data_IF_166289862530
#
_entry.id   IF_166289862530
#
_cell.length_a   1.000
_cell.length_b   1.000
_cell.length_c   1.000
_cell.angle_alpha   90.00
_cell.angle_beta   90.00
_cell.angle_gamma   90.00
#
_symmetry.space_group_name_H-M   'P 1'
#
loop_
_entity.id
_entity.type
_entity.pdbx_description
1 polymer ?
#
# COMPACT_ATOMS: atom_id res chain seq x y z
N UNK A 1 -15.77 6.79 22.35
CA UNK A 1 -15.23 5.39 21.99
C UNK A 1 -16.10 4.32 20.90
N UNK A 2 -17.54 4.45 20.94
CA UNK A 2 -18.47 3.63 20.06
C UNK A 2 -19.03 4.65 19.05
N UNK A 3 -19.10 5.64 19.18
CA UNK A 3 -19.20 6.82 18.04
C UNK A 3 -18.76 7.29 17.20
N UNK A 4 -17.08 6.72 17.00
CA UNK A 4 -15.86 7.08 16.15
C UNK A 4 -16.24 5.58 15.42
N UNK A 5 -15.91 4.62 15.78
CA UNK A 5 -15.85 3.29 15.25
C UNK A 5 -17.20 3.14 14.40
N UNK A 6 -18.23 3.80 14.96
CA UNK A 6 -19.16 3.09 13.81
C UNK A 6 -19.39 4.24 13.01
N UNK A 7 -18.78 5.47 13.07
CA UNK A 7 -18.44 6.50 11.51
C UNK A 7 -17.77 5.86 10.66
N UNK A 8 -16.76 5.40 11.33
CA UNK A 8 -15.54 4.88 10.04
C UNK A 8 -16.20 3.63 9.51
N UNK A 9 -16.93 3.03 10.42
CA UNK A 9 -17.55 1.70 9.50
C UNK A 9 -18.86 2.04 8.45
N UNK A 10 -19.76 3.02 9.10
CA UNK A 10 -20.72 3.29 8.14
C UNK A 10 -19.66 4.09 6.45
N UNK A 11 -18.92 5.00 6.59
CA UNK A 11 -17.99 5.88 5.87
C UNK A 11 -17.14 4.29 4.94
N UNK A 12 -16.63 3.36 5.24
CA UNK A 12 -15.67 2.12 4.89
C UNK A 12 -17.24 1.38 3.81
N UNK A 13 -18.24 1.17 4.61
CA UNK A 13 -19.22 0.41 3.99
C UNK A 13 -19.76 0.96 2.93
N UNK A 14 -19.84 2.43 2.92
CA UNK A 14 -20.11 3.13 1.92
C UNK A 14 -19.31 3.04 0.46
N UNK A 15 -17.98 2.78 0.64
CA UNK A 15 -17.15 2.87 -0.45
C UNK A 15 -16.66 0.89 -0.83
N UNK A 16 -17.21 0.18 0.08
CA UNK A 16 -17.32 -1.26 -0.36
C UNK A 16 -16.53 -1.69 -1.32
N UNK A 17 -17.70 -1.44 -2.78
CA UNK A 17 -17.30 -2.02 -3.91
C UNK A 17 -15.86 -1.58 -4.19
N UNK A 18 -15.61 -0.15 -4.22
CA UNK A 18 -14.26 0.43 -4.49
C UNK A 18 -13.24 -0.56 -3.55
N UNK A 19 -13.62 -0.60 -2.36
CA UNK A 19 -12.50 -2.02 -1.09
C UNK A 19 -12.16 -3.03 -1.87
N UNK A 20 -13.16 -3.60 -2.47
CA UNK A 20 -13.22 -4.83 -3.43
C UNK A 20 -12.16 -5.11 -4.44
N UNK A 21 -12.64 -3.71 -5.38
CA UNK A 21 -12.03 -3.81 -6.62
C UNK A 21 -10.83 -3.80 -6.05
N UNK A 22 -10.12 -2.85 -5.63
CA UNK A 22 -8.67 -2.27 -5.24
C UNK A 22 -8.19 -3.62 -4.74
N UNK A 23 -8.56 -4.37 -3.83
CA UNK A 23 -8.17 -5.98 -3.48
C UNK A 23 -8.21 -6.91 -4.26
N UNK A 24 -9.10 -7.03 -4.95
CA UNK A 24 -9.14 -8.19 -6.50
C UNK A 24 -7.74 -7.57 -7.27
N UNK A 25 -7.66 -6.08 -7.97
CA UNK A 25 -6.35 -5.46 -7.96
C UNK A 25 -5.10 -5.92 -8.06
N UNK A 26 -4.82 -5.78 -6.17
CA UNK A 26 -3.89 -6.14 -5.30
C UNK A 26 -3.27 -7.55 -5.89
N UNK A 27 -4.66 -8.36 -5.44
CA UNK A 27 -4.07 -9.70 -5.37
C UNK A 27 -4.21 -10.33 -6.66
N UNK A 28 -4.51 -9.82 -7.69
CA UNK A 28 -4.00 -10.03 -9.64
C UNK A 28 -2.44 -9.59 -9.96
N UNK A 29 -1.96 -8.52 -9.32
CA UNK A 29 -0.56 -8.10 -9.66
C UNK A 29 -0.26 -8.11 -8.03
N UNK A 30 -0.17 -9.10 -7.21
CA UNK A 30 0.48 -9.76 -6.35
C UNK A 30 1.27 -11.18 -7.52
N UNK A 31 0.07 -11.81 -7.31
CA UNK A 31 -0.09 -13.07 -8.03
C UNK A 31 0.45 -12.93 -9.56
N UNK A 32 0.34 -12.24 -9.88
CA UNK A 32 1.06 -11.56 -11.90
C UNK A 32 2.73 -11.75 -11.65
N UNK A 33 3.02 -10.85 -10.68
CA UNK A 33 4.46 -10.59 -10.12
C UNK A 33 4.87 -12.02 -9.34
N UNK A 34 4.43 -12.48 -8.48
CA UNK A 34 5.21 -13.95 -7.90
C UNK A 34 5.46 -15.19 -9.11
N UNK A 35 4.58 -15.34 -10.40
CA UNK A 35 4.25 -16.04 -11.12
C UNK A 35 5.31 -15.70 -11.99
N UNK A 36 5.69 -14.50 -12.51
CA UNK A 36 6.71 -13.79 -13.26
C UNK A 36 8.09 -14.19 -12.90
N UNK A 37 8.73 -13.59 -11.34
CA UNK A 37 9.20 -13.97 -10.32
C UNK A 37 10.09 -15.18 -10.36
N UNK A 38 9.03 -16.50 -10.28
CA UNK A 38 9.24 -18.08 -10.43
C UNK A 38 9.35 -18.48 -11.76
N UNK A 39 8.68 -17.35 -12.62
CA UNK A 39 9.13 -17.98 -14.07
C UNK A 39 10.32 -17.59 -14.84
N UNK A 40 10.61 -16.49 -14.40
CA UNK A 40 12.17 -15.75 -14.74
C UNK A 40 13.30 -15.38 -13.37
N UNK A 41 13.81 -16.02 -12.81
CA UNK A 41 14.37 -16.34 -11.82
C UNK A 41 15.61 -15.48 -12.02
N UNK A 42 16.61 -15.14 -13.25
CA UNK A 42 17.25 -14.34 -13.75
C UNK A 42 16.70 -13.27 -13.46
N UNK A 43 15.79 -12.62 -13.53
CA UNK A 43 15.41 -11.30 -12.97
C UNK A 43 15.42 -10.53 -11.55
N UNK A 44 15.42 -11.39 -10.55
CA UNK A 44 15.52 -11.42 -9.59
C UNK A 44 16.79 -10.08 -9.01
N UNK A 45 18.00 -10.71 -8.99
CA UNK A 45 18.73 -9.80 -8.64
C UNK A 45 19.14 -8.30 -8.75
N UNK A 46 18.36 -8.15 -10.58
CA UNK A 46 18.25 -6.99 -10.68
C UNK A 46 17.01 -6.09 -10.30
N UNK A 47 15.65 -7.08 -9.96
CA UNK A 47 14.86 -6.05 -9.22
C UNK A 47 15.10 -5.68 -7.82
N UNK A 48 16.11 -6.72 -7.34
CA UNK A 48 16.41 -6.19 -6.04
C UNK A 48 17.45 -5.28 -5.86
N UNK A 49 17.98 -5.04 -7.09
CA UNK A 49 19.30 -3.53 -6.90
C UNK A 49 18.06 -2.74 -7.54
N UNK A 50 17.37 -2.84 -8.20
CA UNK A 50 16.60 -1.69 -8.29
C UNK A 50 15.73 -0.91 -7.55
N UNK A 51 15.15 -1.96 -6.21
CA UNK A 51 14.33 -1.77 -5.50
C UNK A 51 15.66 -1.22 -4.32
N UNK A 52 16.74 -1.71 -4.06
CA UNK A 52 17.86 -0.87 -3.29
C UNK A 52 18.00 0.23 -3.65
N UNK A 53 18.27 0.51 -4.87
CA UNK A 53 18.62 1.91 -5.28
C UNK A 53 17.33 3.18 -4.97
N UNK A 54 16.35 2.59 -5.40
CA UNK A 54 15.28 3.40 -4.73
C UNK A 54 15.03 3.67 -3.64
N UNK A 55 14.84 2.66 -2.13
CA UNK A 55 15.06 3.20 -1.22
C UNK A 55 16.11 3.38 -0.72
N UNK A 56 17.16 3.37 -1.29
CA UNK A 56 18.00 4.31 -0.78
C UNK A 56 18.33 5.69 -1.36
N UNK A 57 17.49 6.51 -2.17
CA UNK A 57 17.41 7.44 -2.64
C UNK A 57 16.08 7.92 -1.81
N UNK A 58 15.35 7.38 -1.11
CA UNK A 58 14.00 8.00 -0.16
C UNK A 58 14.74 8.17 1.35
N UNK A 59 15.78 6.72 1.73
CA UNK A 59 16.44 7.21 2.96
C UNK A 59 17.42 8.21 2.98
N UNK A 60 17.74 8.69 1.80
CA UNK A 60 19.03 9.36 1.55
C UNK A 60 20.19 9.19 2.69
N UNK A 61 21.04 10.43 3.67
CA UNK A 61 21.76 10.02 4.69
C UNK A 61 20.78 9.59 6.14
N UNK A 62 19.81 9.12 6.04
CA UNK A 62 19.05 8.79 7.28
C UNK A 62 19.71 7.37 7.93
N UNK A 63 20.38 7.88 9.17
CA UNK A 63 21.11 6.78 9.53
C UNK A 63 19.73 5.54 10.26
N UNK A 64 20.38 4.30 10.09
CA UNK A 64 19.44 3.41 10.96
C UNK A 64 19.21 3.40 12.09
N UNK A 65 20.76 4.04 12.45
CA UNK A 65 20.52 3.86 13.93
C UNK A 65 20.06 4.91 14.90
N UNK A 66 19.17 5.77 13.95
CA UNK A 66 18.20 6.90 14.08
C UNK A 66 16.58 6.35 13.92
N UNK A 67 16.18 5.25 14.59
CA UNK A 67 15.04 4.57 14.46
C UNK A 67 13.70 6.06 14.69
N UNK A 68 13.82 6.67 14.76
CA UNK A 68 12.88 8.34 14.87
C UNK A 68 13.13 8.47 13.53
N UNK A 69 13.87 8.82 13.10
CA UNK A 69 14.36 9.83 11.73
C UNK A 69 13.54 8.92 10.97
N UNK A 70 14.59 7.38 10.83
CA UNK A 70 13.47 6.37 9.82
C UNK A 70 12.17 6.38 9.82
N UNK A 71 11.76 5.99 10.57
CA UNK A 71 10.22 6.18 10.83
C UNK A 71 9.67 7.54 10.47
N UNK A 72 10.41 8.84 10.36
CA UNK A 72 9.57 9.99 9.78
C UNK A 72 9.98 10.11 8.10
N UNK A 73 11.03 9.58 7.51
CA UNK A 73 11.23 9.20 6.21
C UNK A 73 9.92 8.27 5.66
N UNK A 74 9.96 7.59 6.42
CA UNK A 74 8.91 5.84 5.83
C UNK A 74 7.54 6.19 5.95
N UNK A 75 7.20 7.18 7.16
CA UNK A 75 5.63 7.88 6.96
C UNK A 75 5.17 8.19 6.38
N UNK A 76 6.43 9.64 6.15
CA UNK A 76 6.25 10.87 5.12
C UNK A 76 6.00 10.24 3.45
N UNK A 77 6.89 8.99 3.51
CA UNK A 77 6.75 8.54 1.93
C UNK A 77 5.40 7.96 1.79
N UNK A 78 4.88 7.24 2.81
CA UNK A 78 3.77 5.96 3.08
C UNK A 78 2.41 7.45 2.77
N UNK A 79 2.32 8.12 3.95
CA UNK A 79 1.67 9.19 3.92
C UNK A 79 1.42 9.91 2.21
N UNK A 80 2.20 10.34 1.56
CA UNK A 80 2.14 11.20 0.54
C UNK A 80 1.64 10.53 -0.33
N UNK A 81 2.28 9.31 -0.17
CA UNK A 81 1.60 7.92 -1.81
C UNK A 81 -0.07 8.00 -1.68
N UNK A 82 -0.47 7.69 -0.42
CA UNK A 82 -1.55 7.39 0.26
C UNK A 82 -2.21 8.72 -0.18
N UNK A 83 -2.25 9.68 0.37
CA UNK A 83 -2.46 10.98 -0.08
C UNK A 83 -2.47 11.63 -1.34
N UNK A 84 -1.65 11.24 -2.48
CA UNK A 84 -1.70 11.52 -3.73
C UNK A 84 -2.62 10.38 -4.22
N UNK A 85 -2.86 9.18 -3.89
CA UNK A 85 -4.14 8.19 -4.24
C UNK A 85 -5.27 8.97 -3.75
N UNK A 86 -5.41 9.74 -2.96
CA UNK A 86 -7.21 10.41 -2.87
C UNK A 86 -7.42 11.55 -3.52
N UNK A 87 -6.24 12.41 -3.35
CA UNK A 87 -6.09 13.66 -4.14
C UNK A 87 -6.16 13.57 -5.61
N UNK A 88 -5.07 12.93 -5.97
CA UNK A 88 -5.32 12.68 -7.63
C UNK A 88 -6.69 11.43 -8.17
N UNK A 89 -7.44 11.15 -7.06
CA UNK A 89 -8.78 10.33 -7.54
C UNK A 89 -9.28 10.61 -8.33
N UNK A 90 -9.56 12.27 -8.61
CA UNK A 90 -10.29 13.18 -9.74
C UNK A 90 -9.89 12.85 -11.19
N UNK A 91 -8.46 11.99 -11.38
CA UNK A 91 -8.01 12.01 -12.84
C UNK A 91 -8.22 10.30 -13.05
N UNK A 92 -9.78 10.44 -12.78
CA UNK A 92 -10.27 8.58 -12.97
C UNK A 92 -9.56 7.87 -11.93
N UNK A 93 -8.89 7.85 -10.93
CA UNK A 93 -8.31 7.01 -9.97
C UNK A 93 -7.21 6.33 -10.63
N UNK A 94 -6.58 6.64 -11.46
CA UNK A 94 -5.50 6.72 -12.19
C UNK A 94 -4.38 6.07 -11.56
N UNK A 95 -3.91 7.25 -10.58
CA UNK A 95 -3.11 7.16 -9.03
C UNK A 95 -3.55 6.17 -8.47
N UNK A 96 -4.06 5.86 -7.80
CA UNK A 96 -4.99 4.82 -7.13
C UNK A 96 -4.30 3.46 -7.76
N UNK A 97 -4.55 3.09 -9.20
CA UNK A 97 -4.28 2.06 -9.44
C UNK A 97 -2.43 1.64 -9.64
N UNK A 98 -2.24 2.45 -10.44
CA UNK A 98 -0.82 2.87 -10.07
C UNK A 98 -0.06 2.37 -8.53
N UNK A 99 -0.52 3.12 -7.93
CA UNK A 99 0.01 2.60 -6.44
C UNK A 99 -0.08 1.40 -5.97
N UNK A 100 -1.68 0.50 -6.55
CA UNK A 100 -1.64 -0.70 -5.75
C UNK A 100 -0.80 -1.54 -6.84
N UNK A 101 -0.43 -1.28 -7.94
CA UNK A 101 0.01 -2.30 -9.12
C UNK A 101 1.28 -1.90 -8.20
N UNK A 102 2.01 -1.04 -8.08
CA UNK A 102 4.06 -0.76 -7.83
C UNK A 102 3.37 -1.57 -5.88
N UNK A 103 2.84 -1.31 -5.61
CA UNK A 103 2.94 -2.31 -4.12
C UNK A 103 2.75 -3.49 -3.92
N UNK A 104 1.77 -3.60 -4.86
CA UNK A 104 1.49 -5.02 -4.77
C UNK A 104 2.40 -6.05 -5.70
N UNK A 105 3.20 -5.64 -6.84
CA UNK A 105 3.78 -6.09 -7.37
C UNK A 105 5.14 -6.76 -6.82
N UNK A 106 5.54 -5.10 -6.28
CA UNK A 106 6.38 -5.59 -5.37
C UNK A 106 6.44 -6.56 -4.34
N UNK A 107 5.22 -6.77 -3.54
CA UNK A 107 5.49 -7.79 -2.63
C UNK A 107 5.43 -9.25 -3.43
N UNK A 108 4.37 -8.94 -4.09
CA UNK A 108 4.26 -10.33 -4.68
C UNK A 108 6.28 -11.44 -5.49
N UNK A 109 6.54 -10.41 -5.93
CA UNK A 109 7.91 -10.40 -6.51
C UNK A 109 9.00 -10.84 -5.42
N UNK A 110 8.94 -9.86 -4.54
CA UNK A 110 9.74 -10.37 -3.04
C UNK A 110 9.53 -11.55 -2.55
N UNK A 111 7.91 -12.17 -2.87
CA UNK A 111 7.56 -13.24 -2.02
C UNK A 111 8.58 -14.54 -2.74
N UNK A 112 8.60 -14.16 -3.99
CA UNK A 112 8.82 -15.84 -4.73
C UNK A 112 10.13 -16.43 -4.19
N UNK A 113 11.16 -15.67 -3.35
CA UNK A 113 12.31 -16.79 -2.59
C UNK A 113 12.05 -17.67 -1.34
N UNK A 114 11.05 -16.91 -0.66
CA UNK A 114 10.28 -17.42 0.82
C UNK A 114 9.32 -18.62 0.18
N UNK A 115 8.37 -18.23 -0.78
CA UNK A 115 7.17 -19.50 -1.18
C UNK A 115 7.70 -20.70 -2.14
N UNK A 116 8.56 -19.89 -3.17
CA UNK A 116 9.30 -20.82 -3.69
C UNK A 116 10.88 -21.18 -4.07
N UNK A 117 11.67 -21.38 -2.84
CA UNK A 117 13.02 -21.50 -2.25
C UNK A 117 13.68 -22.47 -3.38
N UNK A 118 12.99 -23.97 -3.55
CA UNK A 118 13.80 -24.70 -4.97
C UNK A 118 14.32 -23.50 -6.37
N UNK A 119 13.44 -22.98 -6.73
CA UNK A 119 13.40 -22.00 -7.95
C UNK A 119 14.88 -21.47 -7.43
N UNK A 120 15.12 -20.95 -6.25
CA UNK A 120 15.98 -19.34 -6.31
C UNK A 120 17.13 -19.95 -5.55
N UNK A 121 17.45 -20.70 -5.16
CA UNK A 121 18.56 -21.68 -4.88
C UNK A 121 19.51 -20.96 -3.30
N UNK A 122 20.32 -20.28 -3.48
CA UNK A 122 21.39 -19.17 -2.48
C UNK A 122 20.43 -18.31 -2.50
N UNK A 123 19.41 -18.12 -3.21
CA UNK A 123 18.59 -16.16 -3.01
C UNK A 123 17.25 -16.31 -2.69
N UNK A 124 17.46 -17.76 -1.82
CA UNK A 124 16.29 -18.16 -1.26
C UNK A 124 16.08 -17.66 0.34
N UNK A 125 14.86 -17.58 0.68
CA UNK A 125 14.47 -16.95 2.56
C UNK A 125 14.02 -17.91 3.10
N UNK A 126 14.22 -17.77 4.47
CA UNK A 126 13.35 -19.03 5.20
C UNK A 126 11.95 -17.55 5.04
N UNK A 127 10.84 -18.22 4.91
CA UNK A 127 9.30 -17.91 5.21
C UNK A 127 9.04 -17.00 6.40
N UNK A 128 9.48 -17.84 7.14
CA UNK A 128 9.74 -16.99 9.22
C UNK A 128 10.41 -15.73 8.59
N UNK A 129 11.23 -15.39 8.00
CA UNK A 129 12.25 -14.60 7.96
C UNK A 129 11.66 -13.19 7.35
N UNK A 130 10.48 -13.43 5.60
CA UNK A 130 9.74 -13.02 4.99
C UNK A 130 8.55 -12.17 5.61
N UNK A 131 8.11 -13.54 6.76
CA UNK A 131 6.79 -13.11 7.24
C UNK A 131 6.81 -11.69 8.24
N UNK A 132 8.15 -12.08 9.12
CA UNK A 132 8.55 -11.48 10.56
C UNK A 132 9.13 -9.89 9.35
N UNK A 133 9.91 -10.15 8.28
CA UNK A 133 10.04 -8.72 7.82
C UNK A 133 8.72 -7.91 7.35
N UNK A 134 7.45 -8.75 6.85
CA UNK A 134 6.72 -7.68 6.77
C UNK A 134 5.00 -7.40 7.25
N UNK A 135 4.92 -8.63 7.97
CA UNK A 135 3.83 -8.65 8.81
C UNK A 135 3.42 -7.50 9.93
N UNK A 136 4.89 -7.37 10.77
CA UNK A 136 4.48 -6.30 11.86
C UNK A 136 4.08 -4.76 11.12
N UNK A 137 4.58 -4.63 10.09
CA UNK A 137 4.27 -3.31 10.09
C UNK A 137 3.01 -3.14 8.36
N UNK A 138 3.23 -4.48 7.74
CA UNK A 138 2.24 -4.34 6.79
C UNK A 138 0.85 -4.48 7.01
N UNK A 139 0.43 -5.36 8.36
CA UNK A 139 -0.90 -5.03 9.23
C UNK A 139 -1.42 -3.84 9.04
N UNK A 140 -1.02 -2.86 9.05
CA UNK A 140 -1.41 -1.58 9.26
C UNK A 140 -1.34 -0.52 7.95
N UNK A 141 -0.29 -0.67 6.97
CA UNK A 141 0.18 0.16 6.20
C UNK A 141 -1.08 -0.27 4.70
N UNK A 142 -0.72 -2.20 4.71
CA UNK A 142 -1.58 -2.33 3.66
C UNK A 142 -3.35 -1.97 3.73
N UNK A 143 -3.99 -1.83 4.82
CA UNK A 143 -5.43 -1.53 5.37
C UNK A 143 -5.25 0.44 5.27
N UNK A 144 -4.28 0.95 5.52
CA UNK A 144 -4.13 2.33 4.89
C UNK A 144 -3.86 2.64 3.69
N UNK A 145 -3.50 2.08 2.53
CA UNK A 145 -3.02 2.08 0.99
C UNK A 145 -4.69 1.46 0.25
N UNK A 146 -4.85 0.46 0.93
CA UNK A 146 -6.42 -0.16 0.46
C UNK A 146 -7.36 1.36 0.58
N UNK A 147 -7.53 2.05 1.89
CA UNK A 147 -8.36 2.62 2.19
C UNK A 147 -8.32 3.85 1.07
N UNK A 148 -6.93 4.57 1.27
CA UNK A 148 -6.60 5.71 0.36
C UNK A 148 -6.99 5.39 -1.35
N UNK A 149 -6.78 4.26 -2.07
CA UNK A 149 -6.65 3.67 -3.39
C UNK A 149 -8.42 2.97 -3.74
N UNK A 150 -9.05 2.88 -2.35
CA UNK A 150 -10.69 2.77 -2.92
C UNK A 150 -11.27 4.28 -2.64
N UNK A 151 -11.02 4.89 -2.14
CA UNK A 151 -11.47 6.15 -1.61
C UNK A 151 -11.13 7.49 -3.21
N UNK A 152 -9.82 6.94 -3.48
CA UNK A 152 -9.55 7.57 -4.44
C UNK A 152 -10.23 7.23 -5.86
N UNK A 153 -10.16 6.02 -5.98
CA UNK A 153 -11.24 5.46 -7.15
C UNK A 153 -12.86 5.69 -6.98
N UNK A 154 -13.09 5.78 -5.58
CA UNK A 154 -14.19 6.59 -5.69
C UNK A 154 -14.79 7.76 -6.02
N UNK A 155 -13.86 8.52 -5.96
CA UNK A 155 -13.31 10.46 -6.50
C UNK A 155 -13.45 9.98 -7.72
N UNK A 156 -12.94 9.08 -8.37
CA UNK A 156 -12.47 9.05 -9.72
C UNK A 156 -13.78 8.57 -10.55
N UNK A 157 -14.47 7.73 -10.18
CA UNK A 157 -15.41 6.86 -11.18
C UNK A 157 -16.88 7.03 -10.71
N UNK A 158 -17.38 7.11 -9.33
CA UNK A 158 -18.63 7.13 -8.54
C UNK A 158 -19.87 8.13 -9.49
N UNK A 159 -19.13 9.03 -10.18
CA UNK A 159 -20.08 10.11 -10.63
C UNK A 159 -20.24 10.24 -11.77
N UNK A 160 -19.51 8.96 -12.50
CA UNK A 160 -19.53 9.10 -14.08
C UNK A 160 -20.94 7.84 -13.91
N UNK A 161 -20.53 6.53 -12.96
CA UNK A 161 -21.76 5.43 -13.14
C UNK A 161 -23.20 6.10 -13.35
N UNK A 162 -23.69 5.32 -14.38
CA UNK A 162 -25.12 5.17 -14.53
C UNK A 162 -26.50 5.82 -13.17
N UNK A 163 -26.24 5.00 -12.15
CA UNK A 163 -26.82 5.20 -10.80
C UNK A 163 -27.05 6.63 -10.15
N UNK A 164 -25.86 7.72 -11.05
CA UNK A 164 -25.45 9.16 -11.39
C UNK A 164 -26.01 10.06 -11.22
N UNK A 165 -26.40 9.35 -12.69
CA UNK A 165 -27.07 10.61 -13.64
C UNK A 165 -28.21 11.64 -12.75
N UNK A 166 -28.26 12.95 -13.27
CA UNK A 166 -29.15 14.08 -12.34
C UNK A 166 -28.13 14.40 -11.04
N UNK A 167 -27.40 14.25 -10.61
CA UNK A 167 -27.28 14.03 -9.38
C UNK A 167 -25.22 14.21 -9.55
N UNK A 168 -24.63 14.15 -10.83
CA UNK A 168 -22.74 13.59 -10.87
C UNK A 168 -22.73 14.72 -9.78
N UNK A 169 -22.77 16.23 -9.96
CA UNK A 169 -21.70 16.97 -9.34
C UNK A 169 -22.19 17.17 -7.72
N UNK A 170 -22.80 16.60 -6.81
CA UNK A 170 -23.39 16.49 -5.88
C UNK A 170 -22.83 15.11 -5.38
N UNK A 171 -22.29 14.02 -6.51
CA UNK A 171 -21.96 12.80 -5.77
C UNK A 171 -20.59 12.83 -5.73
N UNK A 172 -19.60 13.60 -6.45
CA UNK A 172 -18.48 13.86 -7.02
C UNK A 172 -18.03 14.08 -5.39
N UNK A 173 -19.17 15.95 -5.01
CA UNK A 173 -18.71 16.23 -3.89
C UNK A 173 -18.54 15.21 -2.08
N UNK A 174 -19.64 14.82 -2.57
CA UNK A 174 -19.90 13.72 -1.48
C UNK A 174 -18.47 12.53 -1.50
N UNK A 175 -18.12 12.12 -2.75
CA UNK A 175 -17.39 11.09 -2.95
C UNK A 175 -15.88 12.15 -2.10
N UNK A 176 -15.41 13.41 -2.15
CA UNK A 176 -14.38 14.29 -2.18
C UNK A 176 -14.24 13.90 -0.21
N UNK A 177 -15.91 14.91 -0.15
CA UNK A 177 -15.66 15.19 1.43
C UNK A 177 -15.93 13.68 2.16
N UNK A 178 -16.09 12.65 1.62
CA UNK A 178 -16.09 11.05 1.96
C UNK A 178 -14.79 10.79 2.39
N UNK A 179 -14.04 11.05 1.33
CA UNK A 179 -12.40 10.99 1.29
C UNK A 179 -11.67 11.48 2.15
N UNK A 180 -11.54 12.93 1.99
CA UNK A 180 -11.38 13.63 3.32
C UNK A 180 -11.05 13.09 4.64
N UNK A 181 -12.94 12.55 4.96
CA UNK A 181 -13.17 12.12 6.42
C UNK A 181 -12.32 10.86 6.64
N UNK A 182 -11.64 10.37 5.08
CA UNK A 182 -10.97 8.55 5.63
C UNK A 182 -9.42 8.82 6.17
N UNK A 183 -8.88 9.82 5.68
CA UNK A 183 -7.57 10.65 5.82
C UNK A 183 -7.15 10.54 7.31
N UNK A 184 -7.79 10.63 8.16
CA UNK A 184 -7.22 10.52 9.46
C UNK A 184 -6.94 9.06 9.82
N UNK A 185 -7.81 8.32 9.74
CA UNK A 185 -7.52 6.49 10.19
C UNK A 185 -6.60 6.50 8.90
N UNK A 186 -6.07 6.91 7.96
CA UNK A 186 -5.06 6.12 7.20
C UNK A 186 -3.99 6.61 7.91
N UNK A 187 -3.74 8.13 7.99
CA UNK A 187 -2.45 8.80 9.06
C UNK A 187 -2.43 8.15 9.88
N UNK A 188 -3.23 7.73 11.36
CA UNK A 188 -3.10 7.37 11.96
C UNK A 188 -2.62 5.56 12.22
N UNK A 189 -2.89 4.71 11.00
CA UNK A 189 -2.78 3.93 10.93
C UNK A 189 -0.94 3.22 10.21
N UNK A 190 -0.69 4.55 9.56
CA UNK A 190 1.00 5.08 8.40
C UNK A 190 1.81 5.28 9.71
N UNK A 191 1.21 5.86 10.70
CA UNK A 191 2.20 6.60 11.76
C UNK A 191 2.38 5.20 12.92
N UNK A 192 1.18 4.46 12.54
CA UNK A 192 1.47 3.04 13.42
C UNK A 192 2.88 2.24 12.57
N UNK A 193 2.63 1.92 11.51
CA UNK A 193 3.15 1.39 10.29
C UNK A 193 4.78 1.39 10.56
N UNK A 194 4.87 2.98 10.32
CA UNK A 194 6.46 3.16 10.65
C UNK A 194 7.34 3.17 11.66
N UNK A 195 6.60 3.35 12.55
CA UNK A 195 6.86 3.16 14.28
C UNK A 195 7.27 1.55 14.20
N UNK A 196 6.29 0.95 13.96
CA UNK A 196 6.93 -0.69 13.83
C UNK A 196 8.18 -1.25 12.84
N UNK A 197 8.00 -0.65 11.46
CA UNK A 197 8.98 -0.98 10.81
C UNK A 197 10.56 -0.57 11.19
N UNK A 198 10.85 0.87 11.80
CA UNK A 198 11.50 1.01 12.20
C UNK A 198 12.10 0.33 13.64
N UNK A 199 11.49 0.16 14.73
CA UNK A 199 11.53 -0.27 16.22
C UNK A 199 11.77 -1.89 15.98
N UNK A 200 10.95 -2.06 15.39
CA UNK A 200 10.80 -4.00 15.11
C UNK A 200 11.29 -4.65 13.94
N UNK A 201 10.89 -4.22 12.55
CA UNK A 201 11.38 -4.84 11.29
C UNK A 201 12.93 -4.28 10.90
N UNK A 202 13.10 -3.40 11.15
CA UNK A 202 14.84 -2.50 10.76
C UNK A 202 16.09 -3.17 11.31
N UNK A 203 15.48 -3.60 13.12
CA UNK A 203 16.48 -4.39 14.02
C UNK A 203 16.69 -5.93 13.63
N UNK A 204 15.65 -6.36 12.37
CA UNK A 204 15.39 -7.96 12.40
C UNK A 204 16.03 -8.14 10.90
N UNK A 205 16.39 -7.00 10.46
CA UNK A 205 16.50 -7.52 8.71
C UNK A 205 18.27 -6.71 8.82
N UNK A 206 18.30 -6.05 9.76
CA UNK A 206 20.07 -5.83 10.26
C UNK A 206 20.45 -4.59 8.37
N UNK A 207 19.44 -3.24 8.49
CA UNK A 207 19.70 -2.51 7.94
C UNK A 207 20.64 -1.43 9.02
#
# INVERSE_FOLDING_TARGET
MIRLCNFYRKLIYKSRYWLYFIVALAIVWAVFAFVLAISFPATYPAFIGFLGETFGKILGDSDPDQKFELAKVLFKQNFIASFLDVAFGIVFGLVSVISITVNFFALGFLSAPAIAPQVFGTESVSLLVFIIAILPHGIFEIPAIFLSAAFGMRIGWYWLLPSSSGKRRKVLKDSIFDSLKILPLVFVLLIIAALVESYVTGWIIGF
#
